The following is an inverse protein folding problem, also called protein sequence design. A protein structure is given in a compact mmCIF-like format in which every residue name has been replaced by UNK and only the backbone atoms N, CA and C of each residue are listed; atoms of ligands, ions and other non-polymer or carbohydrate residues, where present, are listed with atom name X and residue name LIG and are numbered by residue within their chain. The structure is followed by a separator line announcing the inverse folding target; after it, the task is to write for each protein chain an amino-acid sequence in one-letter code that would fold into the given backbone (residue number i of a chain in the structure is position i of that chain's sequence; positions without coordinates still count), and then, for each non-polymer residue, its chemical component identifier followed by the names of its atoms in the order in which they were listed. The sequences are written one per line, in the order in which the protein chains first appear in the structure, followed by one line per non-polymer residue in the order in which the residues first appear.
data_IF_820046388238
#
_entry.id   IF_820046388238
#
_cell.length_a   1.000
_cell.length_b   1.000
_cell.length_c   1.000
_cell.angle_alpha   90.00
_cell.angle_beta   90.00
_cell.angle_gamma   90.00
#
_symmetry.space_group_name_H-M   'P 1'
#
loop_
_entity.id
_entity.type
_entity.pdbx_description
1 polymer ?
#
# COMPACT_ATOMS: atom_id res chain seq x y z
N UNK A 1 -20.37 -17.51 7.20
CA UNK A 1 -19.85 -17.40 6.71
C UNK A 1 -19.29 -16.93 6.58
N UNK A 2 -19.35 -16.98 6.39
CA UNK A 2 -18.34 -16.52 6.10
C UNK A 2 -17.86 -16.19 5.90
N UNK A 3 -17.18 -16.22 6.01
CA UNK A 3 -17.01 -15.97 6.06
C UNK A 3 -16.09 -15.39 5.48
N UNK A 4 -16.06 -15.51 5.48
CA UNK A 4 -15.29 -15.43 5.30
C UNK A 4 -14.55 -14.79 5.39
N UNK A 5 -14.57 -14.67 5.28
CA UNK A 5 -13.97 -13.99 5.29
C UNK A 5 -13.01 -13.84 5.89
N UNK A 6 -13.18 -13.88 5.26
CA UNK A 6 -12.49 -14.29 5.51
C UNK A 6 -11.43 -13.45 5.55
N UNK A 7 -11.03 -14.09 4.90
CA UNK A 7 -9.71 -12.95 4.89
C UNK A 7 -9.96 -11.44 4.62
N UNK A 8 -10.06 -10.33 5.15
CA UNK A 8 -9.90 -9.36 5.12
C UNK A 8 -8.79 -8.18 4.25
N UNK A 9 -9.10 -8.18 3.08
CA UNK A 9 -7.39 -7.41 2.78
C UNK A 9 -8.64 -5.87 2.05
N UNK A 10 -7.92 -4.86 3.20
CA UNK A 10 -8.65 -3.51 3.16
C UNK A 10 -8.06 -2.50 2.22
N UNK A 11 -7.22 -2.64 1.34
CA UNK A 11 -6.47 -2.12 0.67
C UNK A 11 -7.14 -2.80 -0.76
N UNK A 12 -7.33 -0.75 -1.17
CA UNK A 12 -7.69 -1.21 -2.65
C UNK A 12 -6.36 -1.14 -3.43
N UNK A 13 -6.28 -2.47 -4.18
CA UNK A 13 -4.94 -2.32 -4.71
C UNK A 13 -4.68 -1.48 -5.86
N UNK A 14 -5.85 -1.21 -6.91
CA UNK A 14 -5.83 -0.44 -7.68
C UNK A 14 -5.65 1.01 -7.63
N UNK A 15 -6.36 1.46 -6.29
CA UNK A 15 -6.07 2.59 -5.98
C UNK A 15 -4.30 3.02 -5.82
N UNK A 16 -4.11 2.04 -5.02
CA UNK A 16 -2.63 2.01 -4.49
C UNK A 16 -1.79 2.35 -5.70
N UNK A 17 -2.11 1.16 -6.49
CA UNK A 17 -1.48 1.31 -7.83
C UNK A 17 -1.21 2.55 -8.66
N UNK A 18 -2.04 3.12 -8.76
CA UNK A 18 -3.00 4.22 -9.09
C UNK A 18 -1.70 5.48 -8.54
N UNK A 19 -1.78 5.53 -6.94
CA UNK A 19 -1.39 6.31 -6.41
C UNK A 19 0.27 6.55 -6.55
N UNK A 20 0.94 5.40 -6.59
CA UNK A 20 1.63 5.09 -6.71
C UNK A 20 2.68 5.17 -8.14
N UNK A 21 1.84 5.10 -9.24
CA UNK A 21 2.71 5.63 -10.20
C UNK A 21 2.29 7.06 -10.52
N UNK A 22 1.28 7.63 -10.48
CA UNK A 22 1.19 9.11 -10.73
C UNK A 22 2.05 9.95 -9.49
N UNK A 23 2.59 9.58 -7.97
CA UNK A 23 3.96 10.07 -7.73
C UNK A 23 4.98 10.48 -8.18
N UNK A 24 5.37 9.70 -9.19
CA UNK A 24 6.73 9.80 -10.31
C UNK A 24 7.72 8.58 -9.27
N UNK A 25 7.48 8.31 -8.06
CA UNK A 25 8.47 7.72 -7.55
C UNK A 25 8.72 6.65 -7.90
N UNK A 26 10.35 5.87 -7.96
CA UNK A 26 10.59 4.75 -8.26
C UNK A 26 10.36 3.54 -7.83
N UNK A 27 9.94 2.88 -8.00
CA UNK A 27 9.30 0.85 -6.88
C UNK A 27 10.21 0.83 -6.63
N UNK A 28 11.92 1.00 -6.99
CA UNK A 28 12.75 0.45 -6.41
C UNK A 28 13.17 1.16 -5.15
N UNK A 29 13.24 2.23 -5.17
CA UNK A 29 13.02 3.28 -4.21
C UNK A 29 11.86 3.33 -2.85
N UNK A 30 10.90 2.92 -3.27
CA UNK A 30 10.05 2.78 -2.56
C UNK A 30 10.17 1.31 -1.87
N UNK A 31 10.36 0.24 -2.69
CA UNK A 31 10.70 -0.93 -1.84
C UNK A 31 12.04 -0.52 -0.77
N UNK A 32 13.31 0.34 -0.97
CA UNK A 32 13.90 0.40 -0.13
C UNK A 32 13.65 0.89 1.44
N UNK A 33 12.79 2.05 0.81
CA UNK A 33 12.23 2.58 2.04
C UNK A 33 11.61 1.86 3.08
N UNK A 34 10.75 0.88 2.64
CA UNK A 34 9.82 0.02 2.92
C UNK A 34 10.52 -1.51 3.66
N UNK A 35 12.04 -1.18 3.15
CA UNK A 35 12.47 -2.45 3.55
C UNK A 35 12.29 -3.66 2.85
N UNK A 36 11.87 -3.46 1.61
CA UNK A 36 11.97 -4.89 0.90
C UNK A 36 12.89 -4.72 -0.77
N UNK A 37 13.54 -5.97 -0.79
CA UNK A 37 14.71 -6.20 -0.96
C UNK A 37 14.88 -6.33 -2.36
N UNK A 38 13.90 -6.11 -3.26
CA UNK A 38 13.65 -5.34 -4.49
C UNK A 38 12.52 -4.87 -4.87
N UNK A 39 12.47 -4.03 -6.06
CA UNK A 39 10.84 -3.57 -6.75
C UNK A 39 10.34 -4.51 -7.31
N UNK A 40 10.92 -6.01 -7.74
CA UNK A 40 10.20 -7.08 -8.05
C UNK A 40 9.08 -7.24 -6.11
N UNK A 41 9.90 -7.83 -5.20
CA UNK A 41 8.77 -8.09 -4.11
C UNK A 41 7.96 -7.06 -3.92
N UNK A 42 8.06 -5.15 -4.16
CA UNK A 42 7.13 -4.63 -4.12
C UNK A 42 5.83 -4.71 -4.81
N UNK A 43 5.98 -4.93 -6.41
CA UNK A 43 5.20 -4.91 -7.28
C UNK A 43 3.97 -6.39 -6.90
N UNK A 44 4.93 -7.53 -6.64
CA UNK A 44 4.13 -8.68 -5.89
C UNK A 44 3.29 -8.43 -4.65
N UNK A 45 3.27 -7.58 -3.64
CA UNK A 45 2.75 -7.21 -3.09
C UNK A 45 1.43 -5.92 -3.13
N UNK A 46 1.69 -4.84 -4.60
CA UNK A 46 0.64 -4.12 -4.85
C UNK A 46 -0.17 -4.89 -6.27
N UNK A 47 0.08 -6.04 -6.10
CA UNK A 47 -0.29 -7.18 -7.26
C UNK A 47 -1.67 -7.30 -6.16
N UNK A 48 -1.55 -8.27 -4.81
CA UNK A 48 -1.96 -8.48 -4.24
C UNK A 48 -1.29 -9.74 -3.66
N UNK A 49 -0.35 -10.38 -4.29
CA UNK A 49 -0.19 -11.98 -4.13
C UNK A 49 0.66 -12.23 -2.84
N UNK A 50 0.75 -11.07 -1.94
CA UNK A 50 1.72 -10.78 -0.91
C UNK A 50 1.00 -9.85 0.05
N UNK A 51 0.34 -10.32 1.24
CA UNK A 51 0.08 -9.09 2.55
C UNK A 51 1.11 -8.26 2.43
N UNK A 52 0.78 -7.06 2.88
CA UNK A 52 1.17 -6.12 3.16
C UNK A 52 1.70 -6.32 4.74
N UNK A 53 2.68 -5.99 5.62
CA UNK A 53 2.64 -5.99 7.05
C UNK A 53 2.64 -4.69 7.28
N UNK A 54 1.82 -4.16 8.69
CA UNK A 54 1.11 -3.14 8.95
C UNK A 54 2.43 -2.10 8.70
N UNK A 55 3.64 -2.32 9.54
CA UNK A 55 4.48 -1.36 9.61
C UNK A 55 5.11 -1.14 8.18
N UNK A 56 4.62 -2.02 7.37
CA UNK A 56 5.46 -1.46 5.59
C UNK A 56 4.25 -0.44 5.05
N UNK A 57 3.26 -0.79 5.55
CA UNK A 57 1.84 0.20 5.14
C UNK A 57 2.08 1.82 6.03
N UNK A 58 2.52 1.62 7.01
CA UNK A 58 2.83 2.81 7.80
C UNK A 58 4.16 3.77 7.00
N UNK A 59 5.11 3.00 6.93
CA UNK A 59 6.34 3.72 5.87
C UNK A 59 6.00 3.98 4.26
N UNK A 60 4.81 2.85 4.17
CA UNK A 60 4.74 3.34 2.95
C UNK A 60 3.83 4.74 2.61
N UNK A 61 3.19 4.99 3.49
CA UNK A 61 2.08 6.16 3.68
C UNK A 61 3.03 7.68 3.68
N UNK A 62 3.82 7.12 4.37
CA UNK A 62 4.68 8.29 4.61
C UNK A 62 5.61 8.69 3.14
N UNK A 63 6.57 7.58 2.83
CA UNK A 63 6.71 7.97 1.20
C UNK A 63 5.94 8.20 0.14
N UNK A 64 4.91 8.59 0.70
CA UNK A 64 3.96 8.83 -0.70
C UNK A 64 3.73 9.74 -0.07
N UNK A 65 4.17 10.52 1.03
CA UNK A 65 3.71 11.91 1.49
C UNK A 65 2.48 12.35 1.83
N UNK A 66 1.33 11.07 1.99
CA UNK A 66 0.08 11.06 2.78
C UNK A 66 0.41 11.66 4.10
N UNK A 67 -0.40 12.38 4.81
CA UNK A 67 -0.50 12.53 6.14
C UNK A 67 -1.70 12.34 7.45
N UNK A 68 -1.36 11.59 8.11
CA UNK A 68 -2.76 11.28 8.68
C UNK A 68 -3.44 12.41 9.32
N UNK A 69 -3.19 13.40 9.37
CA UNK A 69 -4.49 14.82 9.73
C UNK A 69 -4.69 15.11 8.81
N UNK A 70 -4.11 15.27 7.26
CA UNK A 70 -4.18 16.07 6.57
C UNK A 70 -4.85 15.00 5.48
N UNK A 71 -4.58 14.27 5.10
CA UNK A 71 -5.21 13.12 3.99
C UNK A 71 -5.43 11.76 4.52
N UNK A 72 -6.15 11.93 5.86
CA UNK A 72 -7.13 10.33 6.35
C UNK A 72 -7.69 10.31 5.33
N UNK A 73 -8.44 10.73 4.34
CA UNK A 73 -10.05 10.20 3.82
C UNK A 73 -9.17 9.71 2.44
N UNK A 74 -8.02 10.00 2.35
CA UNK A 74 -7.14 9.26 1.14
C UNK A 74 -6.36 8.11 1.03
N UNK A 75 -5.97 8.39 2.82
CA UNK A 75 -5.44 6.93 3.32
C UNK A 75 -6.52 6.03 3.32
N UNK A 76 -7.86 6.39 4.13
CA UNK A 76 -8.97 5.34 4.06
C UNK A 76 -9.20 4.68 2.57
N UNK A 77 -9.04 5.52 1.99
CA UNK A 77 -9.91 5.21 0.37
C UNK A 77 -9.04 3.71 0.11
N UNK A 78 -7.73 4.12 -0.01
CA UNK A 78 -6.94 3.03 -0.31
C UNK A 78 -5.82 2.35 0.34
N UNK A 79 -6.22 2.15 1.72
CA UNK A 79 -5.64 0.96 2.39
C UNK A 79 -6.63 0.59 3.55
N UNK A 80 -7.69 1.10 3.49
CA UNK A 80 -9.21 0.63 4.63
C UNK A 80 -10.18 1.18 3.64
N UNK A 81 -10.42 0.58 2.42
CA UNK A 81 -11.57 0.92 1.76
C UNK A 81 -12.64 -0.13 2.11
N UNK A 82 -12.55 -1.35 2.77
CA UNK A 82 -13.83 -2.21 2.94
C UNK A 82 -15.19 -1.35 3.45
#
# INVERSE_FOLDING_TARGET
MSQKNEKINPIDYKKLREYIDNSGLKYTFIAKQIGLKSAQSLQRKIDGKFDFKLSEVKVLIEVLGLSWEKDLKKIKEIFLSN
#
